data_IF_193139290291
#
_entry.id   IF_193139290291
#
_cell.length_a   1.000
_cell.length_b   1.000
_cell.length_c   1.000
_cell.angle_alpha   90.00
_cell.angle_beta   90.00
_cell.angle_gamma   90.00
#
_symmetry.space_group_name_H-M   'P 1'
#
loop_
_entity.id
_entity.type
_entity.pdbx_description
1 polymer ?
#
# COMPACT_ATOMS: atom_id res chain seq x y z
N UNK A 1 0.96 -0.91 18.12
CA UNK A 1 0.16 0.35 19.02
C UNK A 1 -0.35 1.52 18.12
N UNK A 2 1.00 2.68 17.60
CA UNK A 2 1.07 3.32 16.69
C UNK A 2 -0.01 2.39 15.54
N UNK A 3 0.82 2.14 14.54
CA UNK A 3 0.29 1.57 13.65
C UNK A 3 -1.09 1.33 13.62
N UNK A 4 -1.77 0.79 14.72
CA UNK A 4 -3.16 -0.48 14.80
C UNK A 4 -3.87 0.69 15.07
N UNK A 5 -3.99 1.73 15.97
CA UNK A 5 -4.80 2.74 16.07
C UNK A 5 -4.81 3.64 14.89
N UNK A 6 -3.43 3.97 14.40
CA UNK A 6 -3.73 5.05 13.51
C UNK A 6 -4.40 4.78 12.14
N UNK A 7 -3.99 3.51 11.92
CA UNK A 7 -4.00 2.72 10.02
C UNK A 7 -4.97 1.80 9.93
N UNK A 8 -4.49 0.41 10.93
CA UNK A 8 -4.86 -1.01 11.07
C UNK A 8 -6.66 -0.86 11.34
N UNK A 9 -6.55 -0.36 12.56
CA UNK A 9 -7.70 -0.48 12.87
C UNK A 9 -8.91 0.56 12.73
N UNK A 10 -8.84 1.34 12.32
CA UNK A 10 -9.70 2.42 11.05
C UNK A 10 -9.87 1.28 9.84
N UNK A 11 -8.76 0.65 9.28
CA UNK A 11 -9.47 0.25 7.81
C UNK A 11 -10.18 -1.02 8.23
N UNK A 12 -9.74 -1.74 9.46
CA UNK A 12 -10.70 -2.74 9.83
C UNK A 12 -12.41 -2.11 10.00
N UNK A 13 -12.29 -1.29 10.21
CA UNK A 13 -13.83 -1.21 10.67
C UNK A 13 -14.43 -0.48 9.24
N UNK A 14 -13.55 0.34 8.19
CA UNK A 14 -13.87 0.54 6.94
C UNK A 14 -14.20 -0.70 6.28
N UNK A 15 -13.50 -1.62 6.55
CA UNK A 15 -14.30 -3.16 5.82
C UNK A 15 -15.18 -3.72 6.71
N UNK A 16 -15.46 -3.58 7.62
CA UNK A 16 -16.93 -4.23 8.65
C UNK A 16 -17.90 -3.55 8.03
N UNK A 17 -17.83 -1.83 8.30
CA UNK A 17 -19.08 -1.07 7.65
C UNK A 17 -19.28 -1.74 6.39
N UNK A 18 -18.19 -1.74 5.10
CA UNK A 18 -18.33 -1.39 3.52
C UNK A 18 -19.25 -3.20 3.65
N UNK A 19 -18.57 -4.15 4.36
CA UNK A 19 -19.66 -5.36 4.60
C UNK A 19 -21.05 -5.35 4.93
N UNK A 20 -21.04 -5.02 5.88
CA UNK A 20 -22.75 -4.88 6.29
C UNK A 20 -23.05 -3.60 5.87
N UNK A 21 -23.05 -3.05 4.63
CA UNK A 21 -23.60 -2.20 3.64
C UNK A 21 -24.45 -3.02 2.42
N UNK A 22 -25.40 -2.09 1.82
CA UNK A 22 -25.54 -2.45 0.40
C UNK A 22 -24.83 -1.58 -0.34
N UNK A 23 -23.57 -1.30 0.11
CA UNK A 23 -22.78 -1.04 -1.17
C UNK A 23 -21.50 -1.62 -2.24
N UNK A 24 -21.71 -1.44 -3.17
CA UNK A 24 -20.56 -2.47 -3.81
C UNK A 24 -19.76 -1.63 -4.85
N UNK A 25 -19.34 -0.44 -4.00
CA UNK A 25 -18.18 0.42 -4.35
C UNK A 25 -16.66 0.81 -4.33
N UNK A 26 -16.65 -0.13 -2.86
CA UNK A 26 -15.24 -0.46 -2.82
C UNK A 26 -14.54 -1.60 -3.60
N UNK A 27 -13.65 -1.40 -4.14
CA UNK A 27 -13.09 -2.14 -5.23
C UNK A 27 -11.90 -3.03 -4.59
N UNK A 28 -11.68 -2.76 -3.68
CA UNK A 28 -9.97 -2.88 -2.94
C UNK A 28 -8.84 -2.57 -2.21
N UNK A 29 -8.41 -3.28 -1.53
CA UNK A 29 -7.31 -2.59 -0.50
C UNK A 29 -5.98 -3.08 -0.73
N UNK A 30 -4.94 -2.27 -0.48
CA UNK A 30 -3.47 -2.22 -0.50
C UNK A 30 -2.96 -1.89 0.71
N UNK A 31 -2.25 -3.33 0.81
CA UNK A 31 -1.01 -3.56 1.92
C UNK A 31 -0.04 -3.06 1.46
N UNK A 32 0.78 -1.85 1.46
CA UNK A 32 2.11 -1.99 1.17
C UNK A 32 2.98 -2.58 2.11
N UNK A 33 3.76 -3.21 2.10
CA UNK A 33 4.74 -4.08 3.00
C UNK A 33 5.88 -4.67 2.19
N UNK A 34 6.89 -3.75 1.57
CA UNK A 34 8.13 -3.83 1.01
C UNK A 34 8.75 -3.14 1.37
N UNK A 35 9.79 -3.76 2.22
CA UNK A 35 10.80 -2.64 2.75
C UNK A 35 12.13 -2.74 1.50
N UNK A 36 12.57 -1.07 0.99
CA UNK A 36 12.98 -1.07 -0.08
C UNK A 36 14.31 -0.27 0.80
N UNK A 37 15.04 -0.08 -0.28
CA UNK A 37 16.55 0.35 0.24
C UNK A 37 16.51 1.53 0.89
N UNK A 38 15.18 2.58 0.15
CA UNK A 38 15.04 3.73 0.96
C UNK A 38 14.02 3.61 2.63
N UNK A 39 13.75 4.57 2.96
CA UNK A 39 12.70 4.92 4.26
C UNK A 39 12.60 6.35 4.95
N UNK A 40 11.46 6.51 5.34
CA UNK A 40 11.63 7.50 6.18
C UNK A 40 11.98 7.17 7.15
N UNK A 41 12.11 6.06 8.14
CA UNK A 41 12.46 5.96 9.15
C UNK A 41 13.92 6.85 9.56
N UNK A 42 14.85 6.32 9.12
CA UNK A 42 16.19 7.28 9.60
C UNK A 42 15.71 8.33 9.95
N UNK A 43 14.51 9.32 8.80
CA UNK A 43 14.46 11.02 8.93
C UNK A 43 13.42 11.05 10.42
N UNK A 44 13.03 10.02 10.77
CA UNK A 44 11.91 10.03 11.90
C UNK A 44 12.53 9.23 13.57
N UNK A 45 13.42 8.92 13.68
CA UNK A 45 14.01 7.84 14.45
C UNK A 45 15.56 8.57 14.50
N UNK A 46 16.33 9.09 13.81
CA UNK A 46 17.63 9.64 14.00
C UNK A 46 18.39 8.13 14.32
N UNK A 47 18.01 7.28 13.16
CA UNK A 47 18.38 5.97 13.27
C UNK A 47 18.68 5.18 12.05
N UNK A 48 19.57 4.53 12.09
CA UNK A 48 19.83 3.68 11.29
C UNK A 48 19.29 1.94 11.17
N UNK A 49 18.37 1.97 12.38
CA UNK A 49 17.71 0.25 12.86
C UNK A 49 16.77 -0.04 11.98
N UNK A 50 16.64 -0.94 11.51
CA UNK A 50 15.64 -1.61 10.58
C UNK A 50 14.10 -1.42 11.41
N UNK A 51 13.45 -0.66 10.68
CA UNK A 51 12.17 -0.70 11.76
C UNK A 51 10.88 -1.22 10.55
N UNK A 52 11.22 -1.97 9.99
CA UNK A 52 9.99 -2.30 8.76
C UNK A 52 9.74 -1.30 7.63
N UNK A 53 8.39 -1.66 7.37
CA UNK A 53 7.98 -0.55 6.43
C UNK A 53 7.26 0.29 6.61
N UNK A 54 7.85 1.97 6.80
CA UNK A 54 7.30 3.09 8.05
C UNK A 54 6.37 3.66 6.94
N UNK A 55 5.97 3.95 7.78
CA UNK A 55 4.60 4.95 7.15
C UNK A 55 5.38 6.13 5.94
N UNK A 56 4.89 6.49 4.88
CA UNK A 56 5.26 7.30 3.81
C UNK A 56 6.15 6.23 3.16
N UNK A 57 6.60 5.43 3.35
CA UNK A 57 7.72 4.68 2.21
C UNK A 57 7.07 4.78 1.70
N UNK A 58 6.03 4.09 0.96
CA UNK A 58 5.21 3.91 -0.15
C UNK A 58 5.04 4.85 -0.74
N UNK A 59 5.18 5.99 -1.00
CA UNK A 59 5.16 6.95 -1.39
C UNK A 59 6.34 7.31 -2.57
N UNK A 60 7.59 6.57 -1.98
CA UNK A 60 9.20 6.32 -2.32
C UNK A 60 8.83 5.66 -3.88
N UNK A 61 7.96 5.23 -4.07
CA UNK A 61 7.53 4.07 -5.26
C UNK A 61 6.66 4.47 -6.29
N UNK A 62 6.23 6.10 -5.77
CA UNK A 62 5.08 6.43 -6.60
C UNK A 62 5.78 7.74 -7.54
N UNK A 63 6.32 8.64 -6.34
CA UNK A 63 6.68 9.90 -6.22
C UNK A 63 8.45 9.83 -6.27
N UNK A 64 9.13 10.98 -7.39
CA UNK A 64 10.51 10.67 -6.97
C UNK A 64 10.56 11.56 -5.20
N UNK A 65 11.12 10.58 -4.75
CA UNK A 65 11.40 10.92 -3.44
C UNK A 65 12.28 11.88 -2.98
N UNK A 66 11.94 12.61 -1.99
CA UNK A 66 12.84 14.12 -1.56
C UNK A 66 14.67 13.92 -2.17
N UNK A 67 15.04 14.65 -1.78
CA UNK A 67 16.20 15.22 -2.39
C UNK A 67 16.97 14.65 -0.93
N UNK A 68 18.24 13.28 -1.39
CA UNK A 68 18.99 12.98 0.13
C UNK A 68 18.20 12.04 0.51
N UNK A 69 16.82 11.96 0.17
CA UNK A 69 16.27 10.61 1.20
C UNK A 69 16.23 9.16 -0.21
N UNK A 70 16.24 9.36 -1.37
CA UNK A 70 15.90 8.47 -2.22
C UNK A 70 16.70 9.26 -3.37
N UNK A 71 17.83 8.28 -4.04
CA UNK A 71 18.33 8.52 -5.37
C UNK A 71 17.66 8.10 -6.46
N UNK A 72 16.44 7.53 -6.23
CA UNK A 72 15.45 6.46 -7.94
C UNK A 72 16.15 5.22 -7.26
N UNK A 73 15.97 4.23 -8.10
CA UNK A 73 16.00 2.95 -8.57
C UNK A 73 16.67 2.30 -9.99
N UNK A 74 17.42 1.49 -9.60
CA UNK A 74 18.14 1.30 -11.29
C UNK A 74 17.18 0.76 -12.02
N UNK A 75 17.50 0.31 -12.94
CA UNK A 75 16.39 0.22 -14.17
C UNK A 75 15.56 -0.69 -13.95
N UNK A 76 16.85 -2.77 -14.03
CA UNK A 76 16.91 -3.68 -13.53
C UNK A 76 16.57 -4.12 -12.15
N UNK A 77 16.23 -3.51 -11.24
CA UNK A 77 15.97 -3.57 -9.96
C UNK A 77 14.92 -4.26 -9.34
N UNK A 78 14.38 -5.16 -8.52
CA UNK A 78 13.44 -5.28 -8.08
C UNK A 78 12.03 -3.89 -7.81
N UNK A 79 13.17 -2.64 -7.21
CA UNK A 79 11.99 -1.51 -7.14
C UNK A 79 11.53 -1.11 -8.02
N UNK A 80 12.26 -0.96 -9.43
CA UNK A 80 11.87 -0.18 -10.35
C UNK A 80 10.82 -1.15 -11.07
N UNK A 81 10.90 -2.47 -10.97
CA UNK A 81 9.75 -3.34 -11.35
C UNK A 81 8.05 -2.89 -10.51
N UNK A 82 8.63 -2.89 -8.80
CA UNK A 82 7.65 -2.35 -8.23
C UNK A 82 7.03 -0.97 -8.55
N UNK A 83 8.10 -0.04 -8.67
CA UNK A 83 7.69 1.35 -9.32
C UNK A 83 6.44 0.95 -10.16
N UNK A 84 7.13 0.16 -11.45
CA UNK A 84 5.92 0.02 -12.87
C UNK A 84 4.97 -0.85 -12.49
N UNK A 85 4.87 -1.69 -11.78
CA UNK A 85 3.50 -2.24 -11.42
C UNK A 85 2.94 -1.30 -10.16
N UNK A 86 2.84 -0.53 -9.65
CA UNK A 86 2.71 0.35 -8.19
C UNK A 86 1.83 1.68 -9.21
N UNK A 87 2.35 1.97 -10.34
CA UNK A 87 2.36 3.47 -10.66
C UNK A 87 1.42 2.79 -12.01
N UNK A 88 1.45 1.53 -12.86
CA UNK A 88 0.32 1.14 -13.38
C UNK A 88 -1.12 0.87 -12.72
N UNK A 89 -1.02 0.15 -11.39
CA UNK A 89 -2.27 0.44 -10.32
C UNK A 89 -2.88 1.55 -10.23
N UNK A 90 -2.34 2.17 -9.94
CA UNK A 90 -3.16 3.91 -10.02
C UNK A 90 -3.68 3.77 -11.14
N UNK A 91 -2.71 4.29 -12.30
CA UNK A 91 -3.66 4.85 -13.36
C UNK A 91 -4.32 4.25 -14.31
N UNK A 92 -4.25 2.73 -14.05
CA UNK A 92 -5.40 1.97 -14.49
C UNK A 92 -6.62 2.12 -13.64
N UNK A 93 -6.66 2.23 -12.38
CA UNK A 93 -7.84 2.28 -11.55
C UNK A 93 -8.21 3.61 -11.56
N UNK A 94 -7.32 5.06 -12.10
CA UNK A 94 -8.43 6.41 -12.05
C UNK A 94 -8.50 6.29 -13.83
N UNK A 95 -8.42 5.10 -14.83
CA UNK A 95 -8.65 5.34 -15.98
C UNK A 95 -9.86 4.30 -15.91
N UNK A 96 -9.88 3.47 -15.32
CA UNK A 96 -11.37 2.37 -15.48
C UNK A 96 -12.39 2.29 -14.37
N UNK A 97 -11.93 2.42 -13.13
CA UNK A 97 -12.24 2.07 -11.88
C UNK A 97 -11.55 1.20 -11.14
N UNK A 98 -10.44 0.53 -11.92
CA UNK A 98 -10.51 -0.93 -11.44
C UNK A 98 -9.03 -1.12 -12.81
N UNK A 99 -8.13 -2.34 -11.67
CA UNK A 99 -6.78 -2.70 -11.77
C UNK A 99 -6.56 -3.88 -12.36
N UNK A 100 -6.42 -4.77 -13.24
CA UNK A 100 -5.65 -5.71 -13.34
C UNK A 100 -4.70 -6.38 -12.25
N UNK A 101 -3.89 -5.59 -11.70
CA UNK A 101 -3.59 -6.30 -10.54
C UNK A 101 -4.09 -6.52 -9.36
N UNK A 102 -5.68 -6.05 -9.11
CA UNK A 102 -6.42 -6.70 -8.24
C UNK A 102 -7.18 -8.22 -8.90
N UNK A 103 -6.66 -8.25 -10.57
CA UNK A 103 -7.19 -9.77 -10.46
C UNK A 103 -6.80 -10.90 -9.76
N UNK A 104 -7.80 -11.63 -9.30
CA UNK A 104 -7.69 -12.75 -8.05
C UNK A 104 -7.50 -12.48 -6.56
N UNK A 105 -7.82 -10.82 -6.34
CA UNK A 105 -7.89 -10.69 -5.01
C UNK A 105 -9.83 -10.67 -5.04
N UNK A 106 -9.75 -11.52 -3.94
CA UNK A 106 -11.58 -11.91 -3.68
C UNK A 106 -11.39 -10.44 -2.90
N UNK A 107 -13.30 -9.74 -3.39
CA UNK A 107 -13.85 -8.93 -2.54
C UNK A 107 -14.38 -9.14 -0.97
N UNK A 108 -14.21 -8.54 -0.09
CA UNK A 108 -14.30 -8.64 1.15
C UNK A 108 -15.63 -8.30 1.48
N UNK A 109 -16.13 -9.92 2.05
CA UNK A 109 -17.75 -10.20 2.24
C UNK A 109 -17.70 -10.94 3.85
N UNK A 110 -18.91 -11.30 4.00
CA UNK A 110 -19.09 -11.92 5.60
C UNK A 110 -18.34 -13.39 5.23
N UNK A 111 -18.13 -13.91 4.78
CA UNK A 111 -17.04 -15.17 4.53
C UNK A 111 -15.63 -15.32 4.85
N UNK A 112 -14.98 -14.04 4.60
CA UNK A 112 -13.68 -14.11 4.73
C UNK A 112 -13.13 -13.22 5.33
N UNK A 113 -14.51 -12.56 6.18
CA UNK A 113 -14.42 -11.41 6.93
C UNK A 113 -13.39 -12.04 8.37
N UNK A 114 -12.81 -11.47 9.17
CA UNK A 114 -11.42 -10.45 8.95
C UNK A 114 -10.37 -10.16 7.97
N UNK A 115 -9.91 -11.52 7.39
CA UNK A 115 -9.01 -12.15 6.78
C UNK A 115 -9.61 -12.27 5.01
N UNK A 116 -9.71 -10.68 5.02
CA UNK A 116 -9.96 -10.47 3.34
C UNK A 116 -8.45 -10.37 2.81
N UNK A 117 -8.51 -10.59 1.60
CA UNK A 117 -7.59 -10.34 0.37
C UNK A 117 -7.18 -9.20 0.47
N UNK A 118 -5.96 -8.70 0.23
CA UNK A 118 -5.21 -7.19 0.30
C UNK A 118 -3.86 -8.09 -1.16
N UNK A 119 -4.30 -6.56 -2.25
CA UNK A 119 -2.99 -6.04 -2.63
C UNK A 119 -1.37 -6.03 -2.43
#
# INVERSE_FOLDING_TARGET
LLGDAYFIHPTYRLLKYNVNSSRSDLRGILRFDYRGPYSYSPYYTNSSKDFGTAHVDDSLFLFNGPVGLSNGYAKQSPEAALVKRYVRLYQSFAENGYSDEFAGIEECNDLNFPNCEYL
#
